data_IF_092581442790
#
_entry.id   IF_092581442790
#
_cell.length_a   1.000
_cell.length_b   1.000
_cell.length_c   1.000
_cell.angle_alpha   90.00
_cell.angle_beta   90.00
_cell.angle_gamma   90.00
#
_symmetry.space_group_name_H-M   'P 1'
#
loop_
_entity.id
_entity.type
_entity.pdbx_description
1 polymer ?
#
# COMPACT_ATOMS: atom_id res chain seq x y z
N UNK A 1 -42.80 -35.47 -64.38
CA UNK A 1 -41.14 -35.49 -64.05
C UNK A 1 -40.94 -33.87 -63.65
N UNK A 2 -41.29 -34.10 -61.86
CA UNK A 2 -40.77 -32.94 -61.19
C UNK A 2 -39.33 -32.72 -60.66
N UNK A 3 -38.48 -32.12 -61.02
CA UNK A 3 -37.13 -31.91 -60.34
C UNK A 3 -37.27 -30.99 -58.92
N UNK A 4 -37.23 -31.72 -57.93
CA UNK A 4 -36.60 -31.06 -56.97
C UNK A 4 -35.49 -30.48 -56.50
N UNK A 5 -34.98 -29.14 -56.35
CA UNK A 5 -33.47 -28.96 -56.11
C UNK A 5 -33.39 -29.11 -54.70
N UNK A 6 -32.68 -30.08 -54.00
CA UNK A 6 -32.06 -30.36 -53.04
C UNK A 6 -30.87 -28.68 -52.22
N UNK A 7 -31.83 -28.19 -51.35
CA UNK A 7 -31.41 -26.85 -51.13
C UNK A 7 -30.34 -27.72 -49.59
N UNK A 8 -28.95 -27.32 -49.82
CA UNK A 8 -27.89 -27.77 -49.08
C UNK A 8 -27.47 -26.85 -47.82
N UNK A 9 -28.01 -26.62 -46.84
CA UNK A 9 -27.60 -25.92 -45.81
C UNK A 9 -26.28 -26.05 -45.12
N UNK A 10 -25.87 -24.80 -45.55
CA UNK A 10 -23.89 -25.13 -44.77
C UNK A 10 -24.17 -24.63 -43.65
N UNK A 11 -24.54 -25.01 -42.49
CA UNK A 11 -23.93 -24.81 -41.01
C UNK A 11 -22.82 -24.26 -40.55
N UNK A 12 -22.77 -23.04 -40.83
CA UNK A 12 -21.32 -22.22 -40.19
C UNK A 12 -21.49 -22.50 -38.71
N UNK A 13 -20.82 -23.13 -37.95
CA UNK A 13 -20.76 -23.25 -36.72
C UNK A 13 -19.43 -22.19 -36.26
N UNK A 14 -19.74 -20.99 -35.93
CA UNK A 14 -18.73 -20.14 -35.12
C UNK A 14 -18.41 -20.57 -34.08
N UNK A 15 -17.05 -20.36 -33.99
CA UNK A 15 -15.57 -21.07 -32.98
C UNK A 15 -15.60 -19.44 -32.26
N UNK A 16 -16.54 -19.70 -30.72
CA UNK A 16 -16.52 -18.23 -30.10
C UNK A 16 -15.30 -18.57 -29.34
N UNK A 17 -13.68 -18.46 -29.77
CA UNK A 17 -12.62 -18.35 -28.42
C UNK A 17 -12.84 -17.53 -27.24
N UNK A 18 -13.45 -18.02 -26.30
CA UNK A 18 -13.15 -16.96 -25.13
C UNK A 18 -11.95 -17.21 -24.89
N UNK A 19 -11.16 -15.62 -24.86
CA UNK A 19 -10.16 -15.01 -24.23
C UNK A 19 -10.34 -14.63 -23.25
N UNK A 20 -9.85 -16.03 -21.62
CA UNK A 20 -9.61 -15.90 -20.83
C UNK A 20 -8.25 -15.01 -20.41
N UNK A 21 -9.25 -13.68 -19.76
CA UNK A 21 -7.83 -12.82 -19.30
C UNK A 21 -7.77 -13.31 -18.35
N UNK A 22 -6.29 -13.81 -18.41
CA UNK A 22 -5.40 -14.25 -17.39
C UNK A 22 -5.14 -12.89 -16.11
N UNK A 23 -6.00 -12.36 -15.39
CA UNK A 23 -5.92 -11.56 -14.25
C UNK A 23 -4.13 -11.94 -14.01
N UNK A 24 -3.41 -11.58 -14.70
CA UNK A 24 -1.96 -11.77 -13.91
C UNK A 24 -1.83 -11.07 -12.60
N UNK A 25 -1.44 -12.11 -11.89
CA UNK A 25 -0.85 -12.19 -10.17
C UNK A 25 -0.08 -11.02 -10.18
N UNK A 26 -0.72 -9.88 -9.45
CA UNK A 26 0.17 -8.63 -9.40
C UNK A 26 1.55 -8.89 -8.90
N UNK A 27 2.86 -8.78 -9.87
CA UNK A 27 3.90 -9.05 -9.07
C UNK A 27 3.81 -8.29 -7.96
N UNK A 28 3.29 -7.10 -7.01
CA UNK A 28 3.22 -6.81 -6.33
C UNK A 28 2.51 -6.81 -4.90
N UNK A 29 2.78 -7.20 -4.25
CA UNK A 29 1.78 -8.05 -2.67
C UNK A 29 2.31 -6.63 -1.66
N UNK A 30 1.17 -6.23 -0.94
CA UNK A 30 1.14 -5.41 0.09
C UNK A 30 1.01 -6.53 1.33
N UNK A 31 1.65 -5.81 2.33
CA UNK A 31 1.45 -6.72 3.85
C UNK A 31 1.42 -5.83 5.02
N UNK A 32 0.43 -6.33 5.62
CA UNK A 32 -0.17 -5.51 7.21
C UNK A 32 -0.05 -3.90 6.73
N UNK A 33 -0.94 -3.87 5.89
CA UNK A 33 -1.37 -1.98 6.19
C UNK A 33 -2.24 -1.81 6.92
N UNK A 34 -1.65 -0.39 7.67
CA UNK A 34 -2.16 0.49 8.78
C UNK A 34 -2.01 1.84 8.82
N UNK A 35 -2.95 2.13 9.15
CA UNK A 35 -3.47 3.88 9.56
C UNK A 35 -2.86 4.28 11.18
N UNK A 36 -2.35 4.84 11.26
CA UNK A 36 -1.81 5.37 12.82
C UNK A 36 -3.35 6.30 13.28
N UNK A 37 -4.04 5.64 14.44
CA UNK A 37 -4.70 6.77 15.05
C UNK A 37 -3.92 7.86 15.90
N UNK A 38 -4.58 8.72 15.51
CA UNK A 38 -4.47 10.00 15.54
C UNK A 38 -5.29 10.77 16.49
N UNK A 39 -5.22 11.59 17.58
CA UNK A 39 -5.82 12.01 18.35
C UNK A 39 -7.22 12.87 17.82
N UNK A 40 -8.45 13.40 18.59
CA UNK A 40 -9.27 13.50 17.79
C UNK A 40 -9.20 15.01 17.56
N UNK A 41 -9.86 15.79 16.31
CA UNK A 41 -9.33 17.08 16.29
C UNK A 41 -8.17 17.62 14.96
N UNK A 42 -7.80 16.28 14.89
CA UNK A 42 -6.15 16.01 14.23
C UNK A 42 -6.49 15.61 12.38
N UNK A 43 -6.61 16.16 11.60
CA UNK A 43 -6.92 16.16 10.24
C UNK A 43 -5.42 15.65 9.50
N UNK A 44 -4.52 15.06 10.35
CA UNK A 44 -3.29 14.50 9.52
C UNK A 44 -3.03 13.57 10.00
N UNK A 45 -2.25 12.05 9.00
CA UNK A 45 -2.45 10.80 9.57
C UNK A 45 -1.07 10.00 8.86
N UNK A 46 -0.76 8.99 9.27
CA UNK A 46 0.59 8.56 8.26
C UNK A 46 0.11 6.94 8.28
N UNK A 47 -0.28 6.29 7.17
CA UNK A 47 -0.36 4.95 6.54
C UNK A 47 0.97 3.94 6.16
N UNK A 48 0.79 3.27 6.62
CA UNK A 48 2.65 2.08 6.47
C UNK A 48 1.85 0.62 6.42
N UNK A 49 2.73 -0.01 5.81
CA UNK A 49 2.81 -1.00 4.89
C UNK A 49 4.13 -1.50 4.55
N UNK A 50 4.38 -3.03 4.38
CA UNK A 50 5.10 -3.71 3.37
C UNK A 50 4.84 -3.45 2.31
N UNK A 51 5.88 -3.46 1.18
CA UNK A 51 5.14 -3.47 -0.50
C UNK A 51 6.38 -4.22 -0.29
N UNK A 52 6.20 -5.69 -1.31
CA UNK A 52 6.84 -6.94 -1.81
C UNK A 52 7.18 -6.74 -3.79
N UNK A 53 7.99 -6.82 -4.12
CA UNK A 53 7.73 -6.64 -5.41
C UNK A 53 8.42 -7.77 -5.88
N UNK A 54 7.73 -9.25 -6.59
CA UNK A 54 8.02 -10.32 -6.90
C UNK A 54 9.14 -10.26 -8.16
N UNK A 55 8.96 -9.20 -8.84
CA UNK A 55 9.53 -9.14 -10.49
C UNK A 55 10.82 -8.83 -10.41
N UNK A 56 11.22 -9.34 -11.56
CA UNK A 56 12.57 -9.08 -11.91
C UNK A 56 12.95 -7.63 -11.73
N UNK A 57 12.33 -6.75 -12.01
CA UNK A 57 12.70 -5.31 -12.28
C UNK A 57 11.88 -4.30 -11.06
N UNK A 58 13.10 -3.68 -10.93
CA UNK A 58 12.50 -2.61 -9.71
C UNK A 58 10.80 -1.73 -10.17
N UNK A 59 10.31 -1.23 -8.97
CA UNK A 59 9.12 -0.34 -9.27
C UNK A 59 9.46 0.50 -8.21
N UNK A 60 8.27 1.40 -8.83
CA UNK A 60 8.37 2.89 -7.64
C UNK A 60 7.13 2.90 -7.97
N UNK A 61 6.96 3.30 -6.25
CA UNK A 61 4.85 3.76 -6.10
C UNK A 61 5.26 5.14 -6.32
N UNK A 62 4.60 6.18 -7.13
CA UNK A 62 4.55 7.17 -7.89
C UNK A 62 3.39 8.36 -7.26
N UNK A 63 2.45 7.83 -6.76
CA UNK A 63 1.13 8.11 -6.67
C UNK A 63 0.55 7.32 -5.00
N UNK A 64 -0.22 8.26 -4.40
CA UNK A 64 -1.22 7.16 -3.58
C UNK A 64 -2.30 8.34 -3.48
N UNK A 65 -3.49 7.92 -3.47
CA UNK A 65 -4.71 8.13 -3.02
C UNK A 65 -5.28 7.57 -1.85
N UNK A 66 -6.56 8.50 -1.38
CA UNK A 66 -7.62 7.72 -0.08
C UNK A 66 -8.60 8.76 -0.50
N UNK A 67 -9.89 7.99 -0.62
CA UNK A 67 -11.72 8.81 -0.30
C UNK A 67 -11.30 9.65 0.78
N UNK A 68 -10.60 9.69 1.81
CA UNK A 68 -10.82 9.87 3.07
C UNK A 68 -9.87 11.36 3.26
N UNK A 69 -9.55 11.58 2.39
CA UNK A 69 -8.18 12.47 2.68
C UNK A 69 -8.65 13.50 0.94
N UNK A 70 -8.26 14.37 1.53
CA UNK A 70 -8.02 15.10 -0.20
C UNK A 70 -6.79 15.46 -0.69
N UNK A 71 -5.25 15.35 0.08
CA UNK A 71 -4.24 14.93 -0.34
C UNK A 71 -3.55 14.19 0.41
N UNK A 72 -2.63 13.36 -0.10
CA UNK A 72 -2.24 12.57 -0.22
C UNK A 72 -0.44 12.50 -0.51
N UNK A 73 0.09 12.39 0.50
CA UNK A 73 1.27 12.44 -0.27
C UNK A 73 2.75 11.04 0.71
N UNK A 74 3.57 11.46 -0.42
CA UNK A 74 4.68 10.34 -0.13
C UNK A 74 5.48 11.06 0.70
N UNK A 75 6.08 10.60 1.71
CA UNK A 75 6.80 11.29 2.68
C UNK A 75 8.01 10.19 3.44
N UNK A 76 9.16 10.78 3.60
CA UNK A 76 10.32 10.24 4.42
C UNK A 76 10.83 10.93 5.34
N UNK A 77 11.53 10.79 6.30
CA UNK A 77 12.42 10.86 7.47
C UNK A 77 14.07 11.11 6.73
N UNK A 78 14.09 12.11 6.77
CA UNK A 78 15.94 12.95 6.63
C UNK A 78 16.05 13.51 7.91
N UNK A 79 17.80 13.24 8.03
CA UNK A 79 18.33 13.59 9.16
C UNK A 79 19.27 14.43 8.16
N UNK A 80 18.96 15.77 9.20
CA UNK A 80 19.89 17.52 8.55
C UNK A 80 20.47 17.35 9.69
N UNK A 81 21.61 17.33 9.75
CA UNK A 81 22.31 18.08 10.72
C UNK A 81 22.09 17.58 11.93
N UNK A 82 21.72 16.37 12.40
CA UNK A 82 21.58 16.22 13.62
C UNK A 82 19.81 15.94 13.76
N UNK A 83 19.15 16.30 13.16
CA UNK A 83 17.99 16.82 13.53
C UNK A 83 17.13 16.08 12.29
N UNK A 84 15.77 14.70 12.43
CA UNK A 84 14.96 14.37 11.93
C UNK A 84 14.28 15.11 11.58
N UNK A 85 14.33 15.52 9.95
CA UNK A 85 12.93 16.00 9.41
C UNK A 85 12.05 15.40 8.46
N UNK A 86 10.86 15.19 8.58
CA UNK A 86 9.82 14.72 7.20
C UNK A 86 9.84 15.77 6.11
N UNK A 87 10.00 15.14 5.03
CA UNK A 87 9.86 15.28 3.27
C UNK A 87 9.34 14.79 2.75
N UNK A 88 8.10 15.63 2.22
CA UNK A 88 7.83 14.71 0.54
C UNK A 88 8.75 14.69 -0.28
N UNK A 89 8.35 12.99 -0.94
CA UNK A 89 9.24 12.62 -1.91
C UNK A 89 8.45 12.10 -3.16
N UNK A 90 8.63 12.85 -4.68
CA UNK A 90 8.37 12.19 -5.35
C UNK A 90 7.54 10.66 -5.43
N UNK A 91 8.74 9.74 -5.33
CA UNK A 91 8.27 8.21 -5.40
C UNK A 91 9.38 7.54 -4.23
N UNK A 92 8.68 6.07 -4.34
CA UNK A 92 9.50 5.43 -3.02
C UNK A 92 9.69 4.25 -4.05
N UNK A 93 10.91 3.80 -3.91
CA UNK A 93 11.48 2.75 -4.95
C UNK A 93 11.43 1.32 -3.92
N UNK A 94 10.78 0.06 -4.71
CA UNK A 94 10.40 -0.97 -4.27
C UNK A 94 11.34 -1.37 -5.14
N UNK A 95 12.55 -2.43 -4.88
CA UNK A 95 13.80 -2.84 -5.89
C UNK A 95 13.09 -4.44 -6.22
N UNK A 96 13.69 -4.86 -7.24
CA UNK A 96 13.23 -5.94 -7.96
C UNK A 96 13.50 -6.91 -6.87
N UNK A 97 12.86 -8.38 -7.31
CA UNK A 97 12.68 -9.13 -6.15
C UNK A 97 13.13 -8.93 -4.94
N UNK A 98 12.39 -8.11 -4.29
CA UNK A 98 12.88 -7.32 -2.70
C UNK A 98 11.54 -6.66 -1.85
N UNK A 99 11.89 -5.88 -1.20
CA UNK A 99 11.08 -5.34 -0.54
C UNK A 99 11.18 -3.76 0.02
N UNK A 100 10.30 -3.19 -0.01
CA UNK A 100 10.53 -1.59 1.01
C UNK A 100 9.25 -1.75 2.18
N UNK A 101 9.72 -1.40 3.08
CA UNK A 101 9.06 -0.86 4.73
C UNK A 101 8.49 0.65 4.79
N UNK A 102 7.47 0.71 4.84
CA UNK A 102 7.01 2.22 4.61
C UNK A 102 6.80 2.01 6.04
N UNK A 103 7.55 2.63 7.16
CA UNK A 103 7.55 2.34 9.21
C UNK A 103 7.77 3.81 9.38
N UNK A 104 7.23 4.00 10.69
CA UNK A 104 7.42 5.36 11.37
C UNK A 104 8.78 5.58 11.68
N UNK A 105 9.41 7.12 11.13
CA UNK A 105 10.17 7.24 10.87
C UNK A 105 11.13 6.96 9.86
N UNK A 106 10.66 6.43 9.08
CA UNK A 106 10.90 6.01 7.38
C UNK A 106 10.17 6.58 6.10
N UNK A 107 9.68 5.61 5.09
CA UNK A 107 9.05 6.31 4.56
C UNK A 107 7.24 5.93 4.99
N UNK A 108 6.72 6.44 4.71
CA UNK A 108 5.30 6.38 5.15
C UNK A 108 4.05 7.45 3.92
N UNK A 109 2.88 7.08 3.47
CA UNK A 109 2.07 7.47 2.80
C UNK A 109 1.32 8.96 4.08
N UNK A 110 1.24 9.95 3.69
CA UNK A 110 0.73 11.07 4.26
C UNK A 110 -0.52 10.71 3.81
N UNK A 111 -1.76 10.88 4.77
CA UNK A 111 -3.21 11.27 4.75
C UNK A 111 -2.85 12.99 5.53
N UNK A 112 -3.57 13.95 4.35
CA UNK A 112 -3.51 15.16 4.94
C UNK A 112 -5.45 15.72 4.42
N UNK A 113 -5.23 16.53 5.43
CA UNK A 113 -6.94 17.25 5.05
C UNK A 113 -8.30 15.95 5.38
N UNK A 114 -8.06 15.12 6.73
CA UNK A 114 -8.96 13.81 6.33
C UNK A 114 -10.25 14.53 6.75
N UNK A 115 -11.15 14.26 6.06
CA UNK A 115 -12.78 14.50 5.85
C UNK A 115 -13.14 13.97 7.19
N UNK A 116 -12.76 13.34 7.90
CA UNK A 116 -13.50 12.82 8.83
C UNK A 116 -12.69 11.79 10.33
N UNK A 117 -12.91 12.10 11.28
CA UNK A 117 -12.39 11.06 12.24
C UNK A 117 -11.93 9.96 12.13
N UNK A 118 -10.78 9.34 12.36
CA UNK A 118 -10.51 7.62 12.68
C UNK A 118 -10.86 7.21 13.69
N UNK A 119 -11.26 5.56 14.02
CA UNK A 119 -11.59 4.98 15.32
C UNK A 119 -10.74 3.52 14.75
N UNK A 120 -10.11 3.62 16.13
CA UNK A 120 -9.52 2.06 15.86
C UNK A 120 -10.47 1.26 15.34
N UNK A 121 -9.68 0.20 14.59
CA UNK A 121 -10.61 -0.72 13.75
C UNK A 121 -11.12 -0.16 12.14
N UNK A 122 -11.18 1.28 12.17
CA UNK A 122 -11.94 1.44 10.94
C UNK A 122 -11.04 0.77 10.05
N UNK A 123 -11.69 0.65 8.87
CA UNK A 123 -10.84 0.65 7.44
C UNK A 123 -10.63 1.65 6.48
N UNK A 124 -9.55 1.85 5.90
CA UNK A 124 -8.89 2.89 5.54
C UNK A 124 -8.30 2.30 3.71
N UNK A 125 -9.63 2.80 2.34
CA UNK A 125 -9.36 2.44 1.33
C UNK A 125 -8.07 2.80 1.36
N UNK A 126 -6.93 3.01 0.63
CA UNK A 126 -5.46 3.62 -0.06
C UNK A 126 -5.65 2.35 -1.26
N UNK A 127 -5.18 3.53 -2.29
CA UNK A 127 -5.12 3.37 -3.89
C UNK A 127 -3.62 3.69 -4.00
N UNK A 128 -2.90 2.90 -4.67
CA UNK A 128 -1.38 3.30 -5.21
C UNK A 128 -1.32 2.84 -6.29
N UNK A 129 -0.29 4.06 -7.02
CA UNK A 129 -0.14 3.38 -8.42
C UNK A 129 1.32 3.81 -8.67
N UNK A 130 1.83 2.78 -9.61
CA UNK A 130 3.32 2.81 -9.87
C UNK A 130 4.04 2.93 -11.11
N UNK A 131 4.72 2.87 -11.61
CA UNK A 131 5.52 4.12 -12.53
C UNK A 131 5.21 3.04 -14.01
N UNK A 132 4.82 2.09 -14.19
CA UNK A 132 4.30 0.62 -14.54
C UNK A 132 3.18 1.12 -15.29
N UNK A 133 2.28 2.06 -14.38
CA UNK A 133 0.65 2.02 -14.81
C UNK A 133 -0.04 1.17 -13.73
N UNK A 134 0.64 0.10 -13.32
CA UNK A 134 -0.25 -0.78 -12.22
C UNK A 134 -0.69 0.09 -11.09
N UNK A 135 -1.65 -0.57 -11.02
CA UNK A 135 -2.49 -0.18 -9.47
C UNK A 135 -2.77 -1.07 -8.40
N UNK A 136 -2.64 -0.81 -6.86
CA UNK A 136 -2.94 -1.65 -5.91
C UNK A 136 -3.75 -1.11 -5.12
N UNK A 137 -4.84 -1.38 -4.54
CA UNK A 137 -5.56 -1.27 -3.56
C UNK A 137 -5.80 -1.80 -2.33
N UNK A 138 -5.59 -1.10 -1.41
CA UNK A 138 -5.66 -1.49 0.01
C UNK A 138 -6.71 -1.02 0.93
N UNK A 139 -6.97 -1.96 1.99
CA UNK A 139 -7.55 -1.64 3.06
C UNK A 139 -6.92 -1.21 4.51
N UNK A 140 -6.29 -0.36 4.70
CA UNK A 140 -5.47 -0.18 6.00
C UNK A 140 -6.78 0.04 7.13
N UNK A 141 -6.34 -0.89 8.28
CA UNK A 141 -6.87 -1.20 9.34
C UNK A 141 -6.37 0.14 10.28
N UNK A 142 -7.32 1.07 11.12
CA UNK A 142 -6.27 1.86 11.86
C UNK A 142 -5.80 1.02 12.98
N UNK A 143 -5.12 1.76 13.85
CA UNK A 143 -4.18 0.83 15.18
C UNK A 143 -3.76 1.99 15.63
N UNK A 144 -3.74 2.22 16.79
CA UNK A 144 -2.80 3.13 18.26
C UNK A 144 -1.59 2.44 17.89
N UNK A 145 -0.53 3.34 17.70
CA UNK A 145 1.10 3.01 17.79
C UNK A 145 1.38 2.35 19.04
N UNK A 146 1.63 1.13 19.44
CA UNK A 146 2.33 0.82 20.52
C UNK A 146 3.75 1.69 20.30
N UNK A 147 4.07 2.50 20.95
CA UNK A 147 5.06 2.71 21.63
C UNK A 147 6.33 1.70 22.56
N UNK A 148 6.74 0.50 21.90
CA UNK A 148 7.38 -0.44 22.43
C UNK A 148 8.50 0.38 23.32
N UNK A 149 8.13 1.22 24.39
CA UNK A 149 9.20 1.57 25.34
C UNK A 149 10.53 0.44 25.35
N UNK A 150 11.70 0.74 25.01
CA UNK A 150 12.42 -0.09 25.09
C UNK A 150 12.88 -0.14 26.90
N UNK A 151 12.67 -1.77 27.37
CA UNK A 151 12.72 -1.88 28.62
C UNK A 151 13.95 -1.20 29.25
N UNK A 152 13.61 -0.16 30.50
CA UNK A 152 14.41 0.39 30.76
C UNK A 152 15.68 -0.59 31.83
N UNK A 153 16.85 -0.56 31.60
CA UNK A 153 17.75 -1.17 32.24
C UNK A 153 17.37 -1.68 33.79
N UNK A 154 16.91 -2.41 34.32
CA UNK A 154 17.27 -2.39 36.20
C UNK A 154 18.23 -2.53 36.27
N UNK A 155 18.69 -0.94 36.73
CA UNK A 155 19.64 -0.97 37.45
C UNK A 155 19.99 -1.62 38.78
N UNK A 156 20.47 -2.74 38.54
CA UNK A 156 21.01 -3.76 39.65
C UNK A 156 21.43 -3.05 40.75
N UNK A 157 20.86 -2.72 41.80
CA UNK A 157 21.69 -1.80 43.09
C UNK A 157 22.01 -2.37 43.81
N UNK A 158 23.75 -3.11 43.59
CA UNK A 158 24.14 -3.70 43.94
C UNK A 158 24.47 -3.15 45.46
N UNK A 159 24.09 -3.88 46.55
CA UNK A 159 24.21 -3.34 48.07
C UNK A 159 25.56 -3.60 48.33
N UNK A 160 26.41 -2.22 48.83
CA UNK A 160 27.15 -2.51 49.98
C UNK A 160 27.21 -3.13 51.44
N UNK A 161 27.82 -4.41 51.24
CA UNK A 161 27.27 -4.58 52.97
C UNK A 161 28.90 -4.03 53.50
N UNK A 162 28.70 -3.25 54.74
CA UNK A 162 29.98 -3.62 55.44
C UNK A 162 29.71 -4.40 56.66
#
# INVERSE_FOLDING_TARGET
>A
MYHLPRLLVLTTAALAVSTAALAGESALRIDDPYVRLVPSGTTTTGAFMTIHNASSAERKLVKATSPISDKVQLHTHMNENGVMKMREIPEIVVPASGKVELKPGSYHIMLIEMKSELKEGDRVPISMSFDDGSTSEVEATVRKLQMTMPASHKMDNGGMKH
#
